data_IF_873138980505
#
_entry.id   IF_873138980505
#
_cell.length_a   1.000
_cell.length_b   1.000
_cell.length_c   1.000
_cell.angle_alpha   90.00
_cell.angle_beta   90.00
_cell.angle_gamma   90.00
#
_symmetry.space_group_name_H-M   'P 1'
#
loop_
_entity.id
_entity.type
_entity.pdbx_description
1 polymer ?
#
# COMPACT_ATOMS: atom_id res chain seq x y z
N UNK A 1 -27.78 46.34 50.56
CA UNK A 1 -27.32 45.82 51.60
C UNK A 1 -25.77 45.90 52.14
N UNK A 2 -25.35 47.24 52.80
CA UNK A 2 -24.00 47.70 53.05
C UNK A 2 -23.17 47.38 54.00
N UNK A 3 -22.45 46.59 53.37
CA UNK A 3 -21.17 46.14 54.29
C UNK A 3 -20.09 47.23 54.76
N UNK A 4 -20.18 47.87 55.73
CA UNK A 4 -19.18 48.95 56.04
C UNK A 4 -17.38 48.11 56.33
N UNK A 5 -16.40 48.52 55.68
CA UNK A 5 -15.23 47.68 56.13
C UNK A 5 -15.05 48.29 57.67
N UNK A 6 -14.23 47.70 59.02
CA UNK A 6 -14.41 47.25 60.00
C UNK A 6 -13.43 48.45 60.20
N UNK A 7 -13.45 49.72 60.67
CA UNK A 7 -12.72 51.17 61.32
C UNK A 7 -11.41 51.04 62.13
N UNK A 8 -10.33 50.70 61.90
CA UNK A 8 -9.68 50.49 62.64
C UNK A 8 -9.14 51.87 63.70
N UNK A 9 -9.06 52.79 63.03
CA UNK A 9 -8.89 54.24 63.79
C UNK A 9 -9.78 54.57 64.94
N UNK A 10 -10.91 54.20 65.34
CA UNK A 10 -11.68 54.68 66.32
C UNK A 10 -11.37 53.66 67.55
N UNK A 11 -10.54 52.50 67.30
CA UNK A 11 -10.35 51.81 68.72
C UNK A 11 -9.08 52.11 69.64
N UNK A 12 -8.37 53.62 68.71
CA UNK A 12 -6.89 53.58 69.34
C UNK A 12 -6.95 55.17 70.19
N UNK A 13 -8.56 55.77 70.46
CA UNK A 13 -8.75 56.96 71.18
C UNK A 13 -8.94 56.32 72.35
N UNK A 14 -7.96 55.72 73.36
CA UNK A 14 -7.89 56.18 74.58
C UNK A 14 -7.29 57.40 75.19
N UNK A 15 -8.36 58.44 76.02
CA UNK A 15 -7.97 59.88 77.01
C UNK A 15 -7.03 59.48 77.45
N UNK A 16 -5.67 60.07 77.23
CA UNK A 16 -4.83 60.96 78.37
C UNK A 16 -5.26 60.76 79.05
N UNK A 17 -4.59 60.65 80.60
CA UNK A 17 -4.56 61.24 81.23
C UNK A 17 -4.01 62.54 81.69
N UNK A 18 -4.53 64.21 81.82
CA UNK A 18 -3.97 65.26 82.57
C UNK A 18 -2.50 64.81 83.35
N UNK A 19 -1.83 65.35 83.21
CA UNK A 19 -0.38 65.73 83.93
C UNK A 19 -1.33 67.06 84.87
N UNK A 20 -0.56 67.07 86.14
CA UNK A 20 -0.42 67.95 87.29
C UNK A 20 0.75 67.73 87.52
N UNK A 21 1.45 69.05 87.81
CA UNK A 21 2.69 68.65 88.07
C UNK A 21 3.03 68.86 90.19
N UNK A 22 3.30 68.09 90.32
CA UNK A 22 4.36 67.82 91.94
C UNK A 22 5.76 68.24 91.50
N UNK A 23 6.14 69.66 91.87
CA UNK A 23 7.70 69.91 92.01
C UNK A 23 7.84 69.03 93.73
N UNK A 24 8.84 68.32 93.50
CA UNK A 24 9.26 67.72 95.00
C UNK A 24 11.15 67.85 94.10
N UNK A 25 11.78 68.26 95.41
CA UNK A 25 13.13 68.59 95.06
C UNK A 25 14.01 66.96 94.87
N UNK A 26 15.31 67.21 94.28
CA UNK A 26 15.94 65.92 93.45
C UNK A 26 17.04 65.67 95.21
N UNK A 27 16.68 64.28 95.53
CA UNK A 27 17.65 63.98 96.18
C UNK A 27 18.59 63.06 94.91
N UNK A 28 19.84 63.41 95.07
CA UNK A 28 21.10 62.75 95.46
C UNK A 28 21.30 61.25 94.27
N UNK A 29 22.46 61.97 93.48
CA UNK A 29 22.92 60.85 92.62
C UNK A 29 23.60 59.73 93.17
N UNK A 30 22.86 58.56 93.37
CA UNK A 30 23.83 57.68 94.34
C UNK A 30 23.58 56.54 93.04
N UNK A 31 24.41 55.81 92.32
CA UNK A 31 24.72 55.09 92.08
C UNK A 31 23.44 54.12 91.67
N UNK A 32 23.02 54.83 89.90
CA UNK A 32 22.20 53.70 88.64
C UNK A 32 23.34 53.38 87.93
N UNK A 33 24.15 53.29 88.06
CA UNK A 33 25.89 52.96 86.86
C UNK A 33 25.47 51.10 86.60
N UNK A 34 24.31 50.64 87.45
CA UNK A 34 24.82 48.76 87.11
C UNK A 34 23.64 47.93 86.59
N UNK A 35 22.75 49.00 86.36
CA UNK A 35 21.53 48.75 86.16
C UNK A 35 21.16 48.78 84.39
N UNK A 36 21.44 50.08 84.23
CA UNK A 36 21.84 50.85 82.78
C UNK A 36 23.05 49.99 81.50
N UNK A 37 23.99 49.15 82.51
CA UNK A 37 24.94 48.48 82.04
C UNK A 37 24.11 47.05 81.77
N UNK A 38 23.32 46.59 82.57
CA UNK A 38 22.75 45.58 82.42
C UNK A 38 21.13 45.31 81.35
N UNK A 39 21.09 46.30 81.14
CA UNK A 39 20.03 47.13 79.95
C UNK A 39 21.22 47.07 78.56
N UNK A 40 21.91 47.71 78.73
CA UNK A 40 22.84 47.56 77.43
C UNK A 40 23.29 46.34 77.14
N UNK A 41 23.90 45.60 77.92
CA UNK A 41 24.26 43.90 77.57
C UNK A 41 23.50 43.44 76.80
N UNK A 42 21.16 43.58 77.66
CA UNK A 42 20.45 42.35 76.94
C UNK A 42 20.07 43.23 75.61
N UNK A 43 20.32 44.56 75.54
CA UNK A 43 19.97 45.00 74.00
C UNK A 43 20.74 44.47 73.10
N UNK A 44 22.39 44.69 73.38
CA UNK A 44 23.04 44.05 72.75
C UNK A 44 23.19 42.61 72.09
N UNK A 45 22.52 41.17 73.45
CA UNK A 45 22.24 40.53 72.85
C UNK A 45 20.84 40.20 72.14
N UNK A 46 20.14 41.00 72.20
CA UNK A 46 18.95 41.13 71.24
C UNK A 46 19.31 41.25 70.18
N UNK A 47 20.14 42.09 69.78
CA UNK A 47 20.64 42.85 68.18
C UNK A 47 21.32 41.87 67.81
N UNK A 48 21.85 40.74 68.82
CA UNK A 48 22.90 39.83 68.07
C UNK A 48 22.16 38.64 67.74
N UNK A 49 20.88 38.46 68.52
CA UNK A 49 20.16 37.28 68.23
C UNK A 49 19.11 37.68 67.15
N UNK A 50 18.91 38.94 67.15
CA UNK A 50 18.28 39.99 65.37
C UNK A 50 18.98 39.57 64.53
N UNK A 51 20.48 40.52 64.68
CA UNK A 51 21.07 39.91 63.11
C UNK A 51 21.31 38.52 62.95
N UNK A 52 21.45 37.00 63.97
CA UNK A 52 21.38 35.92 63.98
C UNK A 52 20.12 35.20 63.17
N UNK A 53 19.47 36.04 63.56
CA UNK A 53 17.69 35.09 62.94
C UNK A 53 17.72 36.45 61.68
N UNK A 54 18.39 37.32 61.10
CA UNK A 54 18.07 37.49 60.33
C UNK A 54 19.26 36.92 59.23
N UNK A 55 20.45 36.59 59.65
CA UNK A 55 20.70 35.37 58.40
C UNK A 55 20.15 33.85 58.55
N UNK A 56 19.88 33.50 59.30
CA UNK A 56 18.98 32.36 59.26
C UNK A 56 17.92 32.45 58.29
N UNK A 57 17.25 33.73 58.07
CA UNK A 57 15.90 34.18 57.43
C UNK A 57 17.02 34.10 56.25
N UNK A 58 18.06 34.95 55.60
CA UNK A 58 18.53 35.15 54.56
C UNK A 58 18.83 33.28 53.70
N UNK A 59 19.32 32.73 54.36
CA UNK A 59 19.92 31.68 54.26
C UNK A 59 18.54 30.50 53.85
N UNK A 60 18.01 30.48 54.65
CA UNK A 60 16.81 29.48 53.88
C UNK A 60 15.79 30.06 52.75
N UNK A 61 15.40 31.50 52.87
CA UNK A 61 15.35 32.39 51.18
C UNK A 61 16.11 31.77 50.36
N UNK A 62 17.51 31.76 50.38
CA UNK A 62 18.49 31.44 49.88
C UNK A 62 18.05 29.98 49.01
N UNK A 63 17.69 28.97 50.30
CA UNK A 63 17.88 27.29 49.67
C UNK A 63 16.28 27.54 49.47
N UNK A 64 15.77 28.34 49.60
CA UNK A 64 14.56 27.89 48.62
C UNK A 64 14.08 28.16 47.37
N UNK A 65 15.20 29.31 46.87
CA UNK A 65 14.82 29.66 45.80
C UNK A 65 15.67 28.45 44.91
N UNK A 66 16.92 28.00 45.93
CA UNK A 66 17.70 26.65 44.63
C UNK A 66 16.51 25.56 44.85
N UNK A 67 15.83 25.23 45.44
CA UNK A 67 14.87 24.40 45.86
C UNK A 67 13.52 25.08 44.51
N UNK A 68 13.40 25.96 44.66
CA UNK A 68 12.57 26.31 43.33
C UNK A 68 13.18 26.22 41.87
N UNK A 69 13.92 26.71 41.63
CA UNK A 69 14.65 26.13 40.85
C UNK A 69 14.88 24.87 40.13
N UNK A 70 15.48 23.86 41.17
CA UNK A 70 15.51 22.84 41.15
C UNK A 70 13.58 21.72 40.82
N UNK A 71 13.15 22.56 41.33
CA UNK A 71 11.90 22.08 41.01
C UNK A 71 11.73 22.35 39.13
N UNK A 72 11.80 23.62 39.28
CA UNK A 72 11.63 24.39 37.63
C UNK A 72 12.01 23.47 36.77
N UNK A 73 13.50 23.42 36.89
CA UNK A 73 14.62 22.43 35.78
C UNK A 73 13.61 20.54 36.12
N UNK A 74 13.27 20.05 36.78
CA UNK A 74 12.90 18.60 37.21
C UNK A 74 11.44 18.49 35.94
N UNK A 75 10.70 20.01 36.28
CA UNK A 75 9.17 19.73 35.32
C UNK A 75 9.92 19.82 34.21
N UNK A 76 10.98 20.71 33.39
CA UNK A 76 11.23 20.85 32.32
C UNK A 76 11.39 19.47 31.79
N UNK A 77 12.30 18.96 32.02
CA UNK A 77 12.87 17.67 31.82
C UNK A 77 12.03 16.70 32.41
N UNK A 78 10.55 16.26 32.60
CA UNK A 78 9.76 15.71 32.85
C UNK A 78 8.80 15.71 31.77
N UNK A 79 8.26 17.12 31.28
CA UNK A 79 7.63 17.45 30.02
C UNK A 79 8.65 17.18 28.98
N UNK A 80 9.78 17.36 28.43
CA UNK A 80 10.44 16.86 27.63
C UNK A 80 10.71 15.23 27.53
N UNK A 81 10.75 14.57 28.15
CA UNK A 81 11.07 13.08 28.33
C UNK A 81 9.41 12.41 28.23
N UNK A 82 8.01 13.02 28.57
CA UNK A 82 6.89 13.15 28.34
C UNK A 82 6.38 13.02 26.60
N UNK A 83 7.32 13.90 25.99
CA UNK A 83 7.22 14.40 24.38
C UNK A 83 7.76 13.45 24.28
N UNK A 84 9.14 13.18 24.13
CA UNK A 84 9.93 12.18 23.32
C UNK A 84 8.63 10.67 23.55
N UNK A 85 8.20 10.38 24.59
CA UNK A 85 7.64 8.99 25.15
C UNK A 85 6.34 9.34 24.38
N UNK A 86 5.80 10.36 23.98
CA UNK A 86 4.52 10.36 23.38
C UNK A 86 4.69 9.95 21.66
N UNK A 87 5.91 10.60 21.20
CA UNK A 87 6.43 10.10 20.12
C UNK A 87 6.85 9.01 19.98
N UNK A 88 7.66 8.72 20.48
CA UNK A 88 7.99 7.04 20.35
C UNK A 88 6.88 5.97 20.37
N UNK A 89 5.99 6.32 21.52
CA UNK A 89 4.25 5.22 21.48
C UNK A 89 3.68 5.74 20.15
N UNK A 90 3.82 7.13 19.40
CA UNK A 90 3.05 7.12 17.51
C UNK A 90 3.87 6.30 16.91
N UNK A 91 5.45 6.81 16.86
CA UNK A 91 6.10 5.64 15.85
C UNK A 91 5.73 4.09 15.69
N UNK A 92 6.15 3.39 17.27
CA UNK A 92 5.52 2.47 17.69
C UNK A 92 4.46 1.84 16.87
N UNK A 93 3.39 2.86 16.88
CA UNK A 93 1.98 2.17 16.45
C UNK A 93 1.93 2.14 15.25
N UNK A 94 2.66 3.51 14.18
CA UNK A 94 2.90 3.34 12.84
C UNK A 94 4.11 2.31 12.65
N UNK A 95 4.40 1.49 13.35
CA UNK A 95 5.61 0.33 13.13
C UNK A 95 4.53 -0.74 13.75
N UNK A 96 3.99 -0.81 14.22
CA UNK A 96 2.64 -2.12 14.04
C UNK A 96 1.83 -2.38 12.93
N UNK A 97 1.49 -1.32 12.72
CA UNK A 97 -0.04 -0.78 11.24
C UNK A 97 1.45 -1.65 10.40
N UNK A 98 1.99 -1.16 10.06
CA UNK A 98 2.65 -1.50 8.65
C UNK A 98 3.09 -2.80 8.97
N UNK A 99 3.35 -3.65 10.25
CA UNK A 99 3.90 -4.83 9.93
C UNK A 99 2.85 -5.67 9.94
N UNK A 100 1.60 -5.10 10.77
CA UNK A 100 -0.04 -6.10 9.81
C UNK A 100 0.16 -6.05 8.33
N UNK A 101 -0.09 -4.94 8.22
CA UNK A 101 -0.43 -4.65 6.53
C UNK A 101 1.09 -5.72 5.75
N UNK A 102 2.10 -5.78 5.99
CA UNK A 102 2.86 -6.82 5.59
C UNK A 102 2.67 -8.05 5.54
N UNK A 103 1.94 -8.57 6.91
CA UNK A 103 1.84 -9.80 7.16
C UNK A 103 0.41 -10.07 6.36
N UNK A 104 -0.68 -9.33 5.85
CA UNK A 104 -1.63 -9.47 5.48
C UNK A 104 -1.16 -9.67 3.86
N UNK A 105 -0.52 -9.01 3.41
CA UNK A 105 -0.19 -9.16 2.17
C UNK A 105 1.00 -10.31 1.98
N UNK A 106 1.69 -10.97 3.04
CA UNK A 106 2.54 -11.99 2.88
C UNK A 106 1.50 -13.22 2.45
N UNK A 107 0.34 -13.14 3.14
CA UNK A 107 -0.55 -14.45 3.58
C UNK A 107 -1.61 -14.12 1.96
N UNK A 108 -1.69 -13.26 1.67
CA UNK A 108 -2.57 -13.28 0.55
C UNK A 108 -1.37 -13.95 -0.59
N UNK A 109 -0.49 -13.46 -0.99
CA UNK A 109 1.05 -13.67 -1.72
C UNK A 109 1.01 -15.31 -1.46
N UNK A 110 0.83 -16.33 -0.24
CA UNK A 110 1.26 -17.12 -0.37
C UNK A 110 -0.60 -18.10 -0.64
N UNK A 111 -1.33 -17.76 -0.61
CA UNK A 111 -2.39 -17.75 -1.02
C UNK A 111 -2.44 -18.11 -2.51
N UNK A 112 -2.00 -16.82 -3.47
CA UNK A 112 -2.03 -16.61 -4.81
C UNK A 112 -1.06 -17.87 -5.12
N UNK A 113 -0.16 -17.85 -4.65
CA UNK A 113 1.09 -19.01 -4.59
C UNK A 113 0.76 -20.41 -4.27
N UNK A 114 -0.09 -20.66 -3.74
CA UNK A 114 -0.78 -22.14 -3.47
C UNK A 114 -1.87 -22.45 -4.75
N UNK A 115 -2.53 -21.43 -4.81
CA UNK A 115 -3.37 -21.48 -6.18
C UNK A 115 -2.63 -21.66 -7.66
N UNK A 116 -1.97 -20.83 -7.81
CA UNK A 116 -0.90 -21.25 -8.83
C UNK A 116 -0.19 -22.56 -9.01
N UNK A 117 0.17 -23.29 -7.89
CA UNK A 117 0.82 -24.46 -8.04
C UNK A 117 -0.57 -25.04 -7.94
N UNK A 118 -1.32 -25.40 -7.35
CA UNK A 118 -2.27 -26.14 -7.91
C UNK A 118 -3.28 -26.29 -9.60
N UNK A 119 -3.19 -25.01 -10.18
CA UNK A 119 -3.44 -24.87 -11.44
C UNK A 119 -1.80 -25.56 -12.32
N UNK A 120 -1.00 -25.33 -11.74
CA UNK A 120 0.36 -25.91 -12.34
C UNK A 120 0.28 -27.56 -12.33
N UNK A 121 -0.17 -27.92 -11.31
CA UNK A 121 -0.32 -29.63 -11.38
C UNK A 121 -1.44 -29.97 -12.01
N UNK A 122 -2.75 -29.26 -12.37
CA UNK A 122 -3.46 -30.06 -12.50
C UNK A 122 -2.79 -29.54 -13.97
N UNK A 123 -2.37 -28.86 -15.09
CA UNK A 123 -1.84 -28.61 -16.26
C UNK A 123 -0.84 -29.59 -16.22
N UNK A 124 -0.02 -29.98 -15.64
CA UNK A 124 1.02 -31.35 -15.64
C UNK A 124 0.38 -32.45 -15.59
N UNK A 125 -0.96 -32.47 -14.39
CA UNK A 125 -1.71 -34.19 -15.08
C UNK A 125 -2.69 -34.15 -16.58
N UNK A 126 -2.94 -32.98 -16.75
CA UNK A 126 -3.92 -33.06 -18.55
C UNK A 126 -2.89 -33.00 -19.26
N UNK A 127 -1.61 -32.35 -19.29
CA UNK A 127 -0.46 -32.93 -20.16
C UNK A 127 0.00 -34.43 -19.87
N UNK A 128 -0.13 -35.16 -18.97
CA UNK A 128 0.72 -35.88 -19.11
C UNK A 128 -0.79 -37.39 -19.34
N UNK A 129 -2.00 -37.17 -19.09
CA UNK A 129 -3.33 -38.16 -19.60
C UNK A 129 -3.24 -37.55 -21.03
N UNK A 130 -2.62 -36.74 -21.66
CA UNK A 130 -2.65 -36.20 -22.85
C UNK A 130 -1.42 -37.16 -23.56
N UNK A 131 -0.09 -37.19 -22.77
CA UNK A 131 0.54 -38.11 -23.36
C UNK A 131 0.66 -39.66 -23.30
N UNK A 132 -0.21 -40.05 -22.52
CA UNK A 132 -0.55 -41.28 -22.12
C UNK A 132 -1.32 -41.77 -23.31
N UNK A 133 -2.56 -41.07 -23.34
CA UNK A 133 -4.02 -41.45 -24.20
C UNK A 133 -3.39 -41.33 -25.65
N UNK A 134 -2.22 -40.42 -25.98
CA UNK A 134 -1.93 -40.84 -27.69
C UNK A 134 -0.65 -40.21 -27.75
N UNK A 135 0.29 -40.81 -27.64
CA UNK A 135 1.74 -40.22 -27.48
C UNK A 135 2.69 -39.69 -29.06
N UNK A 136 1.73 -39.41 -29.79
CA UNK A 136 2.16 -38.74 -30.61
C UNK A 136 1.00 -37.23 -31.03
N UNK A 137 0.19 -37.24 -29.87
CA UNK A 137 -0.61 -35.94 -29.56
C UNK A 137 0.14 -34.42 -29.07
N UNK A 138 1.54 -34.94 -28.86
CA UNK A 138 2.11 -33.66 -28.98
C UNK A 138 2.25 -33.16 -30.53
N UNK A 139 1.07 -32.43 -30.89
CA UNK A 139 1.06 -32.48 -31.87
C UNK A 139 2.00 -31.38 -32.52
N UNK A 140 2.83 -31.43 -33.51
CA UNK A 140 3.87 -31.00 -34.36
C UNK A 140 3.73 -29.06 -34.42
N UNK A 141 2.67 -28.45 -33.93
CA UNK A 141 1.70 -27.75 -34.36
C UNK A 141 0.86 -27.43 -33.02
N UNK A 142 1.32 -26.90 -31.70
CA UNK A 142 0.57 -26.51 -30.91
C UNK A 142 -1.00 -25.76 -31.33
N UNK A 143 -1.82 -26.43 -30.13
CA UNK A 143 -3.35 -26.41 -31.19
C UNK A 143 -3.73 -25.46 -30.67
N UNK A 144 -2.89 -24.80 -29.57
CA UNK A 144 -3.38 -23.26 -28.91
C UNK A 144 -2.75 -21.83 -29.04
N UNK A 145 -1.38 -21.95 -29.63
CA UNK A 145 -0.94 -21.08 -29.80
C UNK A 145 -1.70 -20.11 -31.08
N UNK A 146 -1.67 -19.11 -30.41
CA UNK A 146 -2.33 -18.10 -31.55
C UNK A 146 -1.09 -17.76 -32.21
N UNK A 147 -0.47 -18.31 -33.36
CA UNK A 147 0.71 -17.96 -34.50
C UNK A 147 -0.23 -17.28 -35.07
N UNK A 148 0.85 -15.99 -35.20
CA UNK A 148 -0.19 -15.04 -36.08
C UNK A 148 0.62 -15.67 -37.53
N UNK A 149 -0.73 -14.96 -38.25
CA UNK A 149 -1.06 -15.73 -39.84
C UNK A 149 0.07 -15.79 -40.56
N UNK A 150 1.12 -16.53 -40.57
CA UNK A 150 2.14 -15.92 -41.06
C UNK A 150 1.83 -16.29 -43.08
N UNK A 151 1.04 -16.66 -43.35
CA UNK A 151 0.47 -16.28 -44.97
C UNK A 151 -1.34 -15.78 -44.58
N UNK A 152 -1.38 -14.64 -44.47
CA UNK A 152 -2.98 -14.25 -44.48
C UNK A 152 -4.26 -14.63 -45.73
N UNK A 153 -5.17 -15.75 -44.43
CA UNK A 153 -5.64 -16.40 -45.40
C UNK A 153 -5.56 -17.86 -45.86
N UNK A 154 -4.48 -18.68 -45.25
CA UNK A 154 -4.36 -20.05 -45.43
C UNK A 154 -4.44 -20.09 -43.91
N UNK A 155 -5.52 -21.33 -43.84
CA UNK A 155 -5.74 -21.91 -42.21
C UNK A 155 -4.95 -23.07 -41.74
N UNK A 156 -4.76 -23.83 -40.90
CA UNK A 156 -3.69 -24.95 -40.59
C UNK A 156 -4.57 -25.91 -41.49
N UNK A 157 -5.71 -26.81 -41.25
CA UNK A 157 -6.39 -27.08 -42.50
C UNK A 157 -6.54 -27.31 -43.84
N UNK A 158 -6.24 -26.24 -44.27
CA UNK A 158 -5.70 -26.02 -46.11
C UNK A 158 -4.18 -26.86 -46.24
N UNK A 159 -3.60 -26.73 -44.98
CA UNK A 159 -2.16 -27.24 -45.37
C UNK A 159 -2.50 -28.66 -44.73
N UNK A 160 -3.44 -29.22 -44.30
CA UNK A 160 -4.00 -30.47 -44.14
C UNK A 160 -4.62 -30.94 -45.01
N UNK A 161 -5.36 -30.22 -45.98
CA UNK A 161 -5.75 -30.81 -46.95
C UNK A 161 -4.50 -31.07 -48.16
N UNK A 162 -3.45 -30.42 -48.08
CA UNK A 162 -2.76 -29.95 -49.34
C UNK A 162 -1.51 -31.83 -48.86
N UNK A 163 -1.63 -32.03 -47.58
CA UNK A 163 -0.79 -32.87 -47.20
C UNK A 163 -1.74 -34.42 -47.65
N UNK A 164 -3.08 -34.18 -47.37
CA UNK A 164 -3.82 -35.47 -48.26
C UNK A 164 -3.47 -35.72 -49.44
N UNK A 165 -3.89 -34.59 -49.94
CA UNK A 165 -3.37 -34.27 -51.47
C UNK A 165 -1.95 -35.03 -51.82
N UNK A 166 -0.87 -34.80 -50.90
CA UNK A 166 0.10 -35.16 -51.56
C UNK A 166 0.38 -36.42 -50.98
N UNK A 167 0.01 -36.77 -50.09
CA UNK A 167 -0.21 -38.50 -49.80
C UNK A 167 -0.88 -39.23 -50.47
N UNK A 168 -1.66 -38.88 -51.18
CA UNK A 168 -2.55 -39.63 -52.31
C UNK A 168 -2.18 -39.89 -53.15
N UNK A 169 -1.21 -38.61 -53.57
CA UNK A 169 -0.09 -38.47 -55.46
C UNK A 169 0.85 -39.38 -54.79
N UNK A 170 1.18 -39.80 -53.35
CA UNK A 170 2.95 -40.12 -52.91
C UNK A 170 2.64 -41.72 -52.97
N UNK A 171 1.13 -42.21 -52.45
CA UNK A 171 0.75 -43.43 -52.93
C UNK A 171 0.49 -44.21 -54.34
N UNK A 172 0.18 -42.98 -55.26
CA UNK A 172 -0.39 -43.23 -56.63
C UNK A 172 1.20 -43.58 -57.26
N UNK A 173 2.51 -42.75 -56.95
CA UNK A 173 3.09 -42.78 -57.34
C UNK A 173 4.07 -43.88 -57.22
N UNK A 174 3.53 -44.98 -55.86
CA UNK A 174 4.62 -46.28 -55.36
C UNK A 174 5.30 -45.55 -53.98
N UNK A 175 5.72 -44.21 -53.30
CA UNK A 175 6.13 -43.55 -52.34
C UNK A 175 6.03 -44.11 -51.29
N UNK A 176 5.97 -45.11 -50.70
CA UNK A 176 5.22 -45.57 -49.17
C UNK A 176 5.92 -45.00 -48.21
N UNK A 177 7.27 -45.21 -47.98
CA UNK A 177 7.87 -44.48 -47.13
C UNK A 177 7.11 -42.53 -46.96
N UNK A 178 7.25 -42.10 -47.89
CA UNK A 178 6.89 -40.43 -48.01
C UNK A 178 5.11 -40.59 -48.06
N UNK A 179 4.27 -41.45 -48.61
CA UNK A 179 3.19 -41.74 -47.80
C UNK A 179 2.94 -41.85 -46.22
N UNK A 180 3.47 -43.01 -45.73
CA UNK A 180 3.45 -42.77 -44.22
C UNK A 180 4.07 -42.02 -43.12
N UNK A 181 4.88 -40.86 -44.02
CA UNK A 181 5.31 -40.12 -43.10
C UNK A 181 3.79 -38.80 -43.01
N UNK A 182 3.50 -38.41 -44.48
CA UNK A 182 2.71 -37.58 -44.36
C UNK A 182 1.16 -37.88 -43.78
N UNK A 183 0.83 -39.55 -44.03
CA UNK A 183 -0.55 -40.28 -42.80
C UNK A 183 -0.03 -40.03 -41.38
N UNK A 184 1.17 -39.93 -40.61
CA UNK A 184 1.94 -39.69 -39.35
C UNK A 184 1.79 -38.08 -39.03
N UNK A 185 1.88 -37.45 -39.84
CA UNK A 185 1.48 -35.87 -39.62
C UNK A 185 0.08 -35.53 -39.67
N UNK A 186 -0.83 -36.56 -40.81
CA UNK A 186 -2.11 -36.26 -40.71
C UNK A 186 -2.61 -36.63 -39.27
N UNK A 187 -2.46 -37.52 -38.36
CA UNK A 187 -2.57 -38.34 -37.24
C UNK A 187 -2.96 -37.76 -36.56
N UNK A 188 -1.30 -36.82 -36.41
CA UNK A 188 -0.86 -36.14 -35.39
C UNK A 188 -1.18 -34.63 -35.10
N UNK A 189 -2.34 -33.88 -36.46
CA UNK A 189 -2.98 -32.74 -36.37
C UNK A 189 -4.14 -33.30 -37.00
N UNK A 190 -5.12 -33.13 -36.32
CA UNK A 190 -6.64 -33.39 -36.05
C UNK A 190 -6.70 -32.12 -36.78
N UNK A 191 -7.95 -32.00 -37.79
CA UNK A 191 -8.00 -30.73 -38.06
C UNK A 191 -9.41 -30.15 -37.37
N UNK A 192 -9.06 -27.88 -37.45
CA UNK A 192 -10.34 -27.76 -36.65
C UNK A 192 -11.26 -27.21 -37.06
N UNK A 193 -11.37 -27.11 -38.31
CA UNK A 193 -12.91 -27.07 -38.85
C UNK A 193 -13.05 -25.68 -39.17
N UNK A 194 -12.22 -25.09 -39.15
CA UNK A 194 -12.31 -23.55 -39.63
C UNK A 194 -11.88 -23.31 -41.00
N UNK A 195 -11.46 -24.37 -41.83
CA UNK A 195 -11.64 -24.22 -43.05
C UNK A 195 -13.14 -24.75 -43.27
N UNK A 196 -14.04 -25.94 -43.40
CA UNK A 196 -15.41 -26.08 -43.48
C UNK A 196 -16.15 -24.97 -42.86
N UNK A 197 -16.02 -23.69 -42.14
CA UNK A 197 -16.74 -22.74 -41.33
C UNK A 197 -16.35 -21.47 -42.48
N UNK A 198 -15.48 -21.62 -42.87
CA UNK A 198 -14.81 -20.66 -43.87
C UNK A 198 -15.76 -20.79 -45.42
N UNK A 199 -15.62 -22.47 -46.09
CA UNK A 199 -16.23 -22.68 -46.86
C UNK A 199 -17.92 -22.26 -46.62
N UNK A 200 -18.12 -22.59 -45.64
CA UNK A 200 -20.07 -22.53 -45.72
C UNK A 200 -20.44 -20.80 -45.61
N UNK A 201 -19.84 -20.22 -44.74
CA UNK A 201 -19.53 -18.51 -44.81
C UNK A 201 -19.73 -18.12 -46.76
N UNK A 202 -18.36 -18.37 -47.09
CA UNK A 202 -18.39 -17.84 -49.07
C UNK A 202 -19.83 -18.55 -49.55
N UNK A 203 -20.24 -20.32 -49.40
CA UNK A 203 -21.48 -20.49 -49.79
C UNK A 203 -22.89 -19.93 -49.78
N UNK A 204 -22.99 -19.42 -48.39
CA UNK A 204 -24.04 -18.75 -48.13
C UNK A 204 -23.70 -17.69 -48.44
N UNK A 205 -22.89 -16.91 -48.46
CA UNK A 205 -22.44 -15.56 -49.48
C UNK A 205 -22.45 -15.41 -50.68
N UNK A 206 -21.88 -17.03 -51.54
CA UNK A 206 -22.75 -16.34 -52.99
C UNK A 206 -24.22 -17.00 -53.13
N UNK A 207 -24.81 -17.56 -52.18
CA UNK A 207 -26.02 -18.26 -52.76
C UNK A 207 -26.88 -16.85 -52.23
N UNK A 208 -26.36 -15.86 -51.43
CA UNK A 208 -27.54 -14.30 -51.04
C UNK A 208 -27.26 -13.47 -51.89
N UNK A 209 -26.21 -13.74 -53.20
CA UNK A 209 -25.75 -13.01 -54.17
C UNK A 209 -26.48 -13.75 -55.58
N UNK A 210 -26.85 -14.60 -55.48
CA UNK A 210 -27.31 -15.36 -56.47
C UNK A 210 -26.42 -16.40 -57.27
N UNK A 211 -25.49 -16.62 -57.34
CA UNK A 211 -24.01 -16.86 -57.36
C UNK A 211 -23.96 -16.32 -58.54
N UNK A 212 -23.81 -14.71 -58.57
CA UNK A 212 -23.53 -13.84 -60.01
C UNK A 212 -22.22 -13.18 -58.64
N UNK A 213 -21.27 -12.90 -59.99
CA UNK A 213 -20.26 -12.39 -59.19
C UNK A 213 -20.33 -10.75 -60.04
N UNK A 214 -21.28 -10.15 -58.04
CA UNK A 214 -21.30 -9.12 -58.72
C UNK A 214 -19.77 -7.33 -57.98
N UNK A 215 -19.84 -6.97 -57.84
CA UNK A 215 -19.16 -5.97 -57.41
C UNK A 215 -18.25 -5.97 -55.98
N UNK A 216 -19.89 -6.48 -55.04
CA UNK A 216 -19.18 -6.85 -53.84
C UNK A 216 -18.77 -7.97 -53.45
N UNK A 217 -19.01 -8.71 -54.66
CA UNK A 217 -18.81 -10.22 -54.37
C UNK A 217 -17.51 -9.95 -54.59
N UNK A 218 -16.59 -9.29 -55.74
CA UNK A 218 -15.18 -9.43 -56.11
C UNK A 218 -14.28 -8.75 -54.91
N UNK A 219 -14.88 -7.91 -54.13
CA UNK A 219 -14.36 -7.09 -53.21
C UNK A 219 -14.35 -7.55 -51.79
N UNK A 220 -14.92 -8.80 -51.40
CA UNK A 220 -14.83 -9.35 -50.35
C UNK A 220 -14.28 -10.71 -50.70
N UNK A 221 -13.77 -11.24 -52.00
CA UNK A 221 -12.69 -11.98 -52.30
C UNK A 221 -11.82 -11.51 -52.48
N UNK A 222 -11.52 -10.60 -52.57
CA UNK A 222 -9.94 -9.45 -52.70
C UNK A 222 -9.87 -9.34 -51.49
N UNK A 223 -10.92 -8.91 -50.06
CA UNK A 223 -10.16 -8.77 -48.83
C UNK A 223 -9.80 -10.30 -48.42
N UNK A 224 -10.79 -11.51 -49.15
CA UNK A 224 -10.10 -12.51 -48.52
C UNK A 224 -8.99 -13.32 -49.11
N UNK A 225 -8.31 -12.22 -49.49
CA UNK A 225 -7.41 -13.20 -50.45
C UNK A 225 -7.22 -13.73 -51.69
N UNK A 226 -8.81 -13.56 -52.02
CA UNK A 226 -9.12 -14.62 -53.29
C UNK A 226 -8.85 -14.47 -54.89
N UNK A 227 -7.95 -14.62 -55.53
CA UNK A 227 -7.78 -14.38 -57.21
C UNK A 227 -9.07 -14.96 -57.88
N UNK A 228 -9.76 -13.93 -58.18
CA UNK A 228 -10.70 -14.16 -59.69
C UNK A 228 -10.04 -14.01 -60.42
N UNK A 229 -10.27 -14.73 -61.36
CA UNK A 229 -10.16 -14.37 -63.03
C UNK A 229 -10.81 -13.24 -63.69
N UNK A 230 -10.75 -12.45 -64.23
CA UNK A 230 -10.96 -11.97 -65.56
C UNK A 230 -11.36 -12.29 -66.80
N UNK A 231 -12.24 -12.78 -67.13
CA UNK A 231 -12.64 -12.95 -68.82
C UNK A 231 -13.72 -14.55 -68.99
N UNK A 232 -13.61 -14.54 -69.69
CA UNK A 232 -14.00 -15.77 -70.73
C UNK A 232 -13.93 -17.49 -69.88
N UNK A 233 -13.29 -16.89 -68.83
CA UNK A 233 -12.89 -17.88 -67.73
C UNK A 233 -12.87 -17.55 -66.16
N UNK A 234 -14.60 -17.26 -66.19
CA UNK A 234 -14.80 -17.11 -64.95
C UNK A 234 -14.84 -18.27 -64.17
N UNK A 235 -14.76 -18.45 -62.98
CA UNK A 235 -14.28 -19.54 -62.16
C UNK A 235 -15.62 -19.76 -61.79
N UNK A 236 -16.40 -20.86 -61.88
CA UNK A 236 -17.38 -20.73 -61.21
C UNK A 236 -17.54 -20.95 -59.58
N UNK A 237 -18.60 -20.48 -58.86
CA UNK A 237 -18.50 -20.43 -57.11
C UNK A 237 -18.11 -21.43 -56.82
N UNK A 238 -18.55 -22.90 -57.28
CA UNK A 238 -17.78 -24.45 -56.80
C UNK A 238 -16.63 -24.09 -57.30
N UNK A 239 -15.59 -23.64 -58.51
CA UNK A 239 -14.38 -24.04 -58.68
C UNK A 239 -13.47 -22.51 -58.04
N UNK A 240 -14.58 -21.88 -57.39
CA UNK A 240 -13.54 -20.96 -56.53
C UNK A 240 -13.40 -21.61 -55.21
N UNK A 241 -14.79 -22.00 -54.37
CA UNK A 241 -14.63 -22.95 -53.58
C UNK A 241 -13.67 -24.12 -52.92
N UNK A 242 -13.57 -24.59 -54.47
CA UNK A 242 -12.48 -25.69 -54.64
C UNK A 242 -11.01 -25.39 -54.91
N UNK A 243 -10.60 -24.35 -55.52
CA UNK A 243 -8.98 -23.45 -56.07
C UNK A 243 -8.75 -22.83 -54.74
N UNK A 244 -9.57 -22.25 -53.97
CA UNK A 244 -8.98 -21.57 -52.89
C UNK A 244 -9.36 -21.88 -51.30
N UNK A 245 -10.31 -23.01 -50.98
CA UNK A 245 -10.16 -23.84 -49.75
C UNK A 245 -10.33 -25.11 -50.25
#
# INVERSE_FOLDING_TARGET
MNDTPFNFNEFMRKPAPKKEPVAVEPPEIAAEAPELEVQQVVVQELAADKAALAADYENLSAHAAELENAVRTAQEEAQKLRKELAEARKTLEEAQNTLQETRGALSSTQNTLTQKESELAAQLAKELDLQERNPNALALLDRDVDLPDRFPGETRDHVLEVIAAARDKAEAEGRIRRAQILEGVLVANEPNGNLAKKRAALEKFFNENHNVMTGPVQAELDRCGISYKKGAEYLLPSEILLRTY
#
